data_IF_514447800381
#
_entry.id   IF_514447800381
#
_cell.length_a   1.000
_cell.length_b   1.000
_cell.length_c   1.000
_cell.angle_alpha   90.00
_cell.angle_beta   90.00
_cell.angle_gamma   90.00
#
_symmetry.space_group_name_H-M   'P 1'
#
loop_
_entity.id
_entity.type
_entity.pdbx_description
1 polymer ?
#
# COMPACT_ATOMS: atom_id res chain seq x y z
N UNK A 1 -62.12 -2.09 10.02
CA UNK A 1 -62.39 -0.96 9.42
C UNK A 1 -61.95 -2.03 7.65
N UNK A 2 -62.75 -1.86 6.24
CA UNK A 2 -62.40 -2.69 5.46
C UNK A 2 -61.82 -1.41 4.79
N UNK A 3 -60.79 -2.24 3.12
CA UNK A 3 -60.26 -1.87 2.24
C UNK A 3 -61.26 -1.08 1.34
N UNK A 4 -61.47 -0.41 0.33
CA UNK A 4 -61.32 -0.95 -1.13
C UNK A 4 -59.94 -0.46 -2.22
N UNK A 5 -59.89 -0.64 -3.20
CA UNK A 5 -59.28 0.13 -4.14
C UNK A 5 -59.55 -0.39 -5.80
N UNK A 6 -59.74 0.59 -7.12
CA UNK A 6 -59.59 0.22 -8.30
C UNK A 6 -58.73 0.86 -9.11
N UNK A 7 -57.97 0.74 -10.15
CA UNK A 7 -58.31 -0.48 -11.29
C UNK A 7 -59.08 -0.01 -12.54
N UNK A 8 -59.16 -0.35 -13.83
CA UNK A 8 -60.11 -0.84 -14.86
C UNK A 8 -59.59 0.51 -15.75
N UNK A 9 -59.82 1.18 -17.12
CA UNK A 9 -59.00 0.26 -17.94
C UNK A 9 -58.71 1.06 -19.12
N UNK A 10 -58.37 1.01 -20.42
CA UNK A 10 -58.60 0.03 -21.34
C UNK A 10 -57.55 0.82 -22.64
N UNK A 11 -57.02 -0.07 -23.97
CA UNK A 11 -57.44 -1.28 -24.68
C UNK A 11 -58.01 -0.87 -25.91
N UNK A 12 -57.55 -1.35 -27.16
CA UNK A 12 -57.64 -1.34 -28.63
C UNK A 12 -56.76 -2.32 -29.40
N UNK A 13 -57.16 -2.82 -30.74
CA UNK A 13 -56.48 -3.61 -31.22
C UNK A 13 -56.87 -3.74 -32.52
N UNK A 14 -55.97 -4.54 -33.32
CA UNK A 14 -56.08 -4.53 -34.98
C UNK A 14 -55.96 -3.82 -35.94
N UNK A 15 -54.71 -4.60 -36.86
CA UNK A 15 -55.24 -4.81 -38.17
C UNK A 15 -54.42 -5.46 -39.11
N UNK A 16 -54.60 -6.43 -39.72
CA UNK A 16 -54.71 -7.67 -40.65
C UNK A 16 -53.32 -7.35 -41.79
N UNK A 17 -52.92 -8.12 -42.64
CA UNK A 17 -51.95 -8.09 -43.70
C UNK A 17 -51.60 -9.30 -43.63
N UNK A 18 -51.64 -9.73 -45.25
CA UNK A 18 -50.73 -11.56 -45.57
C UNK A 18 -50.71 -11.57 -47.28
N UNK A 19 -49.38 -12.04 -47.32
CA UNK A 19 -49.25 -12.05 -49.13
C UNK A 19 -48.10 -13.24 -49.13
N UNK A 20 -47.93 -13.65 -50.59
CA UNK A 20 -47.40 -15.47 -50.50
C UNK A 20 -46.34 -15.17 -51.09
N UNK A 21 -45.26 -15.95 -50.86
CA UNK A 21 -44.09 -16.72 -51.71
C UNK A 21 -43.49 -15.97 -53.23
N UNK A 22 -41.84 -15.43 -52.08
CA UNK A 22 -40.95 -16.37 -53.48
C UNK A 22 -39.76 -16.83 -52.49
N UNK A 23 -39.40 -17.90 -53.48
CA UNK A 23 -37.83 -18.54 -53.41
C UNK A 23 -36.87 -17.88 -54.28
N UNK A 24 -36.05 -17.18 -52.96
CA UNK A 24 -35.05 -16.27 -53.89
C UNK A 24 -33.78 -17.23 -54.08
N UNK A 25 -32.99 -17.88 -54.94
CA UNK A 25 -32.23 -18.49 -55.62
C UNK A 25 -31.05 -17.42 -55.67
N UNK A 26 -29.94 -17.84 -54.60
CA UNK A 26 -28.54 -16.91 -54.50
C UNK A 26 -27.70 -17.59 -54.97
N UNK A 27 -26.55 -16.72 -54.78
CA UNK A 27 -25.39 -17.64 -55.88
C UNK A 27 -24.75 -18.34 -54.30
N UNK A 28 -24.14 -19.52 -54.56
CA UNK A 28 -23.28 -19.82 -53.73
C UNK A 28 -21.54 -18.79 -52.97
N UNK A 29 -21.45 -18.17 -51.96
CA UNK A 29 -20.51 -17.94 -51.39
C UNK A 29 -19.19 -18.98 -50.94
N UNK A 30 -17.73 -18.32 -51.71
CA UNK A 30 -17.04 -19.54 -51.61
C UNK A 30 -16.60 -19.88 -49.98
N UNK A 31 -16.13 -20.61 -49.62
CA UNK A 31 -15.62 -21.47 -48.60
C UNK A 31 -14.82 -20.47 -47.22
N UNK A 32 -15.24 -19.95 -46.14
CA UNK A 32 -14.24 -19.41 -45.45
C UNK A 32 -13.13 -20.25 -44.99
N UNK A 33 -11.81 -19.20 -45.75
CA UNK A 33 -10.49 -20.06 -46.10
C UNK A 33 -10.29 -20.72 -44.54
N UNK A 34 -9.95 -21.71 -43.83
CA UNK A 34 -9.48 -21.96 -42.75
C UNK A 34 -8.11 -21.05 -42.10
N UNK A 35 -8.53 -20.42 -40.72
CA UNK A 35 -7.74 -19.12 -40.58
C UNK A 35 -6.90 -20.09 -39.73
N UNK A 36 -5.57 -20.06 -40.54
CA UNK A 36 -4.31 -20.74 -39.92
C UNK A 36 -4.55 -19.99 -38.19
N UNK A 37 -4.04 -20.99 -37.57
CA UNK A 37 -3.96 -20.74 -35.73
C UNK A 37 -2.20 -19.47 -35.99
N UNK A 38 -2.80 -18.16 -35.58
CA UNK A 38 -1.72 -17.37 -35.07
C UNK A 38 -1.19 -17.91 -33.93
N UNK A 39 0.41 -17.79 -34.57
CA UNK A 39 0.87 -18.12 -32.99
C UNK A 39 0.54 -17.46 -31.78
N UNK A 40 0.44 -18.06 -30.82
CA UNK A 40 0.34 -17.02 -29.35
C UNK A 40 1.80 -16.65 -29.16
N UNK A 41 2.05 -15.03 -29.20
CA UNK A 41 3.19 -14.46 -29.10
C UNK A 41 3.19 -14.06 -27.83
N UNK A 42 4.53 -15.18 -27.05
CA UNK A 42 4.77 -14.77 -25.46
C UNK A 42 3.87 -13.69 -25.01
N UNK A 43 3.29 -13.78 -24.19
CA UNK A 43 2.91 -12.56 -23.79
C UNK A 43 3.89 -12.20 -22.14
N UNK A 44 4.36 -11.20 -22.43
CA UNK A 44 5.15 -9.96 -21.36
C UNK A 44 4.60 -10.14 -20.04
N UNK A 45 5.28 -10.47 -19.25
CA UNK A 45 4.65 -10.84 -18.00
C UNK A 45 3.92 -9.39 -17.68
N UNK A 46 2.91 -9.64 -17.07
CA UNK A 46 2.45 -8.39 -16.68
C UNK A 46 2.55 -8.12 -15.44
N UNK A 47 3.00 -6.17 -14.97
CA UNK A 47 3.15 -6.48 -13.94
C UNK A 47 2.91 -6.61 -12.66
N UNK A 48 3.60 -6.91 -12.29
CA UNK A 48 2.97 -7.47 -10.59
C UNK A 48 2.91 -6.23 -9.77
N UNK A 49 1.34 -6.24 -9.37
CA UNK A 49 0.36 -5.11 -8.61
C UNK A 49 0.33 -5.35 -7.37
N UNK A 50 1.27 -5.05 -6.28
CA UNK A 50 0.90 -5.56 -4.91
C UNK A 50 -0.63 -4.33 -4.18
N UNK A 51 -1.40 -5.31 -3.42
CA UNK A 51 -2.37 -4.42 -2.77
C UNK A 51 -1.85 -4.24 -1.50
N UNK A 52 -1.43 -2.87 -0.81
CA UNK A 52 -1.25 -2.50 0.53
C UNK A 52 -2.35 -1.84 0.90
N UNK A 53 -2.32 -2.81 2.13
CA UNK A 53 -3.40 -1.95 3.19
C UNK A 53 -2.63 -1.70 4.67
N UNK A 54 -2.44 -0.46 4.42
CA UNK A 54 -1.73 -0.07 6.46
C UNK A 54 -3.09 0.26 6.99
N UNK A 55 -2.61 -0.05 8.31
CA UNK A 55 -3.70 -0.24 9.43
C UNK A 55 -2.69 0.66 10.41
N UNK A 56 -3.30 1.05 11.84
CA UNK A 56 -2.37 2.41 12.71
C UNK A 56 -3.80 2.61 13.39
N UNK A 57 -2.95 1.89 14.89
CA UNK A 57 -3.84 2.41 16.70
C UNK A 57 -3.37 3.06 16.98
N UNK A 58 -4.10 4.21 17.73
CA UNK A 58 -3.14 5.03 18.47
C UNK A 58 -4.19 5.03 19.83
N UNK A 59 -3.60 4.23 20.81
CA UNK A 59 -4.35 3.74 21.86
C UNK A 59 -3.97 4.43 22.92
N UNK A 60 -4.58 5.60 23.30
CA UNK A 60 -3.95 6.72 24.83
C UNK A 60 -4.89 8.02 24.90
N UNK A 61 -4.58 9.26 25.05
CA UNK A 61 -4.96 10.19 25.03
C UNK A 61 -3.93 11.22 24.07
N UNK A 62 -4.23 11.05 22.95
CA UNK A 62 -3.41 11.80 21.99
C UNK A 62 -4.17 13.41 21.35
N UNK A 63 -3.38 13.84 20.39
CA UNK A 63 -3.44 15.14 19.39
C UNK A 63 -2.82 15.06 18.65
N UNK A 64 -2.89 16.03 17.63
CA UNK A 64 -2.00 15.93 16.41
C UNK A 64 -1.18 14.34 15.90
N UNK A 65 -2.22 13.55 15.99
CA UNK A 65 -2.09 12.02 15.46
C UNK A 65 -1.83 12.45 13.49
N UNK A 66 -0.21 12.05 13.42
CA UNK A 66 -0.14 12.65 11.72
C UNK A 66 0.04 10.82 11.61
N UNK A 67 -0.66 10.58 10.44
CA UNK A 67 -0.15 9.04 10.23
C UNK A 67 0.06 8.93 8.25
N UNK A 68 1.86 8.96 8.13
CA UNK A 68 2.37 9.28 6.96
C UNK A 68 2.22 7.56 5.95
N UNK A 69 1.87 7.56 5.09
CA UNK A 69 1.88 6.08 4.44
C UNK A 69 2.86 6.09 3.08
N UNK A 70 3.36 5.31 2.14
CA UNK A 70 3.56 5.44 0.75
C UNK A 70 2.27 5.28 -0.03
N UNK A 71 2.11 6.50 -0.88
CA UNK A 71 0.95 6.03 -1.96
C UNK A 71 1.36 5.45 -2.80
N UNK A 72 2.17 5.49 -3.54
CA UNK A 72 2.82 5.06 -4.96
C UNK A 72 4.48 4.79 -4.66
N UNK A 73 4.99 4.11 -5.56
CA UNK A 73 6.54 4.28 -5.51
C UNK A 73 7.35 5.22 -4.54
N UNK A 74 6.69 6.47 -5.73
CA UNK A 74 7.59 7.35 -5.33
C UNK A 74 7.32 9.31 -4.74
N UNK A 75 5.90 8.53 -4.33
CA UNK A 75 5.27 9.14 -3.06
C UNK A 75 4.50 8.67 -1.86
N UNK A 76 4.45 9.59 -0.69
CA UNK A 76 3.48 9.66 0.55
C UNK A 76 2.47 10.30 0.49
N UNK A 77 1.37 9.72 0.97
CA UNK A 77 0.29 10.93 1.59
C UNK A 77 0.16 10.84 2.79
N UNK A 78 -0.37 11.77 3.72
CA UNK A 78 -0.61 12.16 4.82
C UNK A 78 -2.03 11.93 5.09
N UNK A 79 -2.08 11.46 6.83
CA UNK A 79 -3.36 11.86 7.10
C UNK A 79 -3.27 12.13 8.99
N UNK A 80 -4.45 13.01 9.09
CA UNK A 80 -4.82 13.65 10.15
C UNK A 80 -5.87 12.75 11.26
N UNK A 81 -6.22 11.76 11.34
CA UNK A 81 -7.43 11.26 11.73
C UNK A 81 -7.80 11.53 13.24
N UNK A 82 -8.76 11.88 13.45
CA UNK A 82 -9.21 12.21 15.04
C UNK A 82 -9.34 10.25 15.39
N UNK A 83 -8.11 10.26 16.32
CA UNK A 83 -8.38 8.98 16.79
C UNK A 83 -8.85 9.07 18.09
N UNK A 84 -9.73 8.57 18.21
CA UNK A 84 -10.96 8.09 19.39
C UNK A 84 -10.35 6.51 19.84
N UNK A 85 -10.23 5.75 20.98
CA UNK A 85 -9.77 5.18 21.58
C UNK A 85 -10.12 3.66 20.86
N UNK A 86 -9.21 2.98 20.86
CA UNK A 86 -10.17 1.35 19.82
C UNK A 86 -10.49 1.50 18.10
N UNK A 87 -10.13 3.24 17.90
CA UNK A 87 -10.58 3.05 16.42
C UNK A 87 -8.98 2.72 15.95
N UNK A 88 -9.00 1.93 14.54
CA UNK A 88 -8.37 2.13 13.61
C UNK A 88 -8.21 3.22 12.24
N UNK A 89 -7.19 3.46 12.06
CA UNK A 89 -7.24 4.14 10.52
C UNK A 89 -6.68 2.99 10.05
N UNK A 90 -7.18 3.29 8.57
CA UNK A 90 -7.13 2.18 7.42
C UNK A 90 -6.91 2.96 6.33
N UNK A 91 -6.18 2.73 5.20
CA UNK A 91 -5.50 3.03 3.83
C UNK A 91 -5.67 2.17 3.12
N UNK A 92 -5.87 1.47 1.82
CA UNK A 92 -5.65 1.24 0.88
C UNK A 92 -4.93 1.69 -0.34
N UNK A 93 -3.71 1.15 -1.17
CA UNK A 93 -2.47 2.02 -2.00
C UNK A 93 -2.62 0.87 -2.49
N UNK A 94 -1.77 0.83 -4.28
CA UNK A 94 -1.27 -0.22 -4.86
C UNK A 94 0.03 0.18 -5.43
N UNK A 95 1.31 -0.56 -4.90
CA UNK A 95 2.62 -0.41 -5.31
C UNK A 95 3.38 -1.23 -6.33
N UNK A 96 3.68 -1.28 -7.18
CA UNK A 96 4.86 -2.10 -7.71
C UNK A 96 5.77 -3.17 -7.21
N UNK A 97 6.11 -2.57 -6.24
CA UNK A 97 7.10 -3.49 -5.59
C UNK A 97 6.24 -3.58 -3.69
N UNK A 98 6.49 -4.59 -3.11
CA UNK A 98 6.09 -4.68 -1.78
C UNK A 98 7.14 -4.38 -0.45
N UNK A 99 7.99 -4.57 -1.32
CA UNK A 99 9.21 -3.96 -0.39
C UNK A 99 9.42 -2.54 -0.12
N UNK A 100 8.67 -1.53 -1.09
CA UNK A 100 8.06 -0.17 -0.66
C UNK A 100 7.43 0.14 -0.06
N UNK A 101 6.52 -0.91 0.76
CA UNK A 101 5.22 -0.61 1.55
C UNK A 101 5.76 0.12 3.02
N UNK A 102 5.37 0.95 3.30
CA UNK A 102 6.04 1.87 4.08
C UNK A 102 5.03 2.37 4.73
N UNK A 103 5.17 2.70 6.24
CA UNK A 103 3.96 3.81 7.26
C UNK A 103 4.90 4.16 8.42
N UNK A 104 5.13 5.75 8.65
CA UNK A 104 5.37 6.13 9.86
C UNK A 104 3.50 7.10 10.49
N UNK A 105 3.90 6.45 11.92
CA UNK A 105 2.61 7.03 12.51
C UNK A 105 3.49 8.03 14.20
N UNK A 106 2.85 9.39 13.51
CA UNK A 106 3.12 10.07 14.97
C UNK A 106 2.13 11.25 15.74
N UNK A 107 2.67 11.13 16.89
CA UNK A 107 1.92 12.15 18.00
C UNK A 107 2.70 13.32 18.55
N UNK A 108 1.49 14.39 18.20
CA UNK A 108 2.06 16.01 19.11
C UNK A 108 2.93 15.69 20.53
N UNK A 109 3.95 16.12 21.20
CA UNK A 109 4.54 16.57 22.04
C UNK A 109 3.11 17.08 22.94
N UNK A 110 2.84 16.92 24.54
CA UNK A 110 3.70 15.92 25.12
C UNK A 110 2.75 14.67 25.58
N UNK A 111 2.07 14.37 25.00
CA UNK A 111 0.88 13.40 24.12
C UNK A 111 1.89 11.93 24.73
N UNK A 112 0.85 10.77 25.24
CA UNK A 112 1.48 9.52 25.34
C UNK A 112 0.20 8.56 25.02
N UNK A 113 0.58 7.57 24.50
CA UNK A 113 0.02 6.32 23.54
C UNK A 113 0.60 5.19 23.18
N UNK A 114 0.46 4.14 23.51
CA UNK A 114 0.57 2.80 22.63
C UNK A 114 0.32 3.36 21.22
N UNK A 115 1.61 3.63 20.19
CA UNK A 115 0.82 3.50 18.46
C UNK A 115 1.37 2.23 18.14
N UNK A 116 0.48 1.93 17.89
CA UNK A 116 0.51 0.42 16.83
C UNK A 116 0.19 0.29 14.87
N UNK A 117 1.37 0.10 14.47
CA UNK A 117 1.26 0.25 13.29
C UNK A 117 1.28 -1.88 12.17
N UNK A 118 0.30 -2.40 11.23
CA UNK A 118 0.49 -3.10 10.36
C UNK A 118 -0.01 -2.78 9.27
N UNK A 119 1.35 -3.39 8.53
CA UNK A 119 0.96 -3.34 6.99
C UNK A 119 0.18 -4.74 6.57
N UNK A 120 -0.07 -4.48 5.33
CA UNK A 120 -0.59 -5.80 4.80
C UNK A 120 -0.37 -6.00 3.42
N UNK A 121 0.37 -6.74 2.74
CA UNK A 121 0.43 -7.10 1.11
C UNK A 121 -0.18 -8.30 0.53
N UNK A 122 -1.37 -8.03 -0.24
CA UNK A 122 -2.67 -8.99 -0.41
C UNK A 122 -2.81 -9.44 0.75
N UNK A 123 -3.59 -9.18 2.03
CA UNK A 123 -4.19 -9.50 3.12
C UNK A 123 -3.19 -10.08 4.12
N UNK A 124 -1.65 -10.22 3.52
CA UNK A 124 -0.77 -11.38 4.55
C UNK A 124 0.14 -9.28 5.31
N UNK A 125 0.37 -9.82 6.04
CA UNK A 125 1.08 -9.14 7.32
C UNK A 125 2.47 -9.13 7.13
N UNK A 126 3.21 -7.83 6.27
CA UNK A 126 4.41 -7.96 6.00
C UNK A 126 5.51 -7.20 7.08
N UNK A 127 4.89 -6.19 7.75
CA UNK A 127 5.11 -5.43 8.78
C UNK A 127 4.33 -5.01 9.88
N UNK A 128 5.14 -5.15 11.53
CA UNK A 128 4.18 -4.74 12.15
C UNK A 128 4.61 -4.04 13.29
N UNK A 129 4.69 -3.33 14.16
CA UNK A 129 5.22 -2.56 15.24
C UNK A 129 4.69 -2.78 15.83
N UNK A 130 5.15 -1.87 17.62
CA UNK A 130 3.85 -1.56 18.56
C UNK A 130 5.21 -0.48 19.36
N UNK A 131 4.74 0.94 19.97
CA UNK A 131 5.50 1.43 20.78
C UNK A 131 4.50 2.33 21.64
N UNK A 132 5.31 2.04 23.28
CA UNK A 132 4.33 2.83 23.74
C UNK A 132 5.34 4.59 24.44
N UNK A 133 4.96 5.21 23.58
CA UNK A 133 4.84 6.90 23.94
C UNK A 133 5.11 7.52 25.11
N UNK A 134 6.27 7.13 25.74
CA UNK A 134 6.00 7.92 27.21
C UNK A 134 6.35 9.22 27.47
N UNK A 135 5.34 9.72 28.61
CA UNK A 135 5.57 11.34 28.83
C UNK A 135 6.32 11.82 28.88
N UNK A 136 6.92 12.96 27.94
CA UNK A 136 8.23 13.77 28.80
C UNK A 136 7.73 15.19 29.50
N UNK A 137 8.32 15.79 30.10
CA UNK A 137 8.32 17.05 30.98
C UNK A 137 9.17 18.25 30.07
N UNK A 138 9.55 17.49 29.54
CA UNK A 138 10.91 18.49 28.51
C UNK A 138 10.29 18.33 27.10
N UNK A 139 10.18 19.73 26.06
CA UNK A 139 10.30 19.80 24.88
C UNK A 139 11.22 19.46 24.02
N UNK A 140 10.91 19.24 22.57
CA UNK A 140 11.02 18.07 21.47
C UNK A 140 12.79 18.57 21.05
N UNK A 141 13.47 19.64 21.49
CA UNK A 141 14.85 19.96 21.01
C UNK A 141 15.98 19.02 21.57
N UNK A 142 15.84 17.79 22.39
CA UNK A 142 16.41 16.97 23.02
C UNK A 142 16.13 15.98 22.32
N UNK A 143 15.32 15.62 21.41
CA UNK A 143 14.61 13.99 20.73
C UNK A 143 13.54 14.35 19.48
N UNK A 144 14.14 14.50 18.62
CA UNK A 144 13.44 15.29 16.96
C UNK A 144 12.71 14.02 16.61
N UNK A 145 12.48 12.47 17.43
CA UNK A 145 11.73 11.76 16.74
C UNK A 145 10.80 11.02 18.10
N UNK A 146 10.88 12.19 18.85
CA UNK A 146 9.79 11.88 20.16
C UNK A 146 7.95 11.67 19.35
N UNK A 147 7.56 10.72 20.04
CA UNK A 147 5.98 10.22 19.68
C UNK A 147 6.22 10.11 17.94
N UNK A 148 7.12 9.30 17.13
CA UNK A 148 6.67 8.52 16.06
C UNK A 148 6.94 7.10 16.38
N UNK A 149 6.40 6.53 15.30
CA UNK A 149 6.43 4.82 15.25
C UNK A 149 6.71 4.61 13.96
N UNK A 150 8.17 3.87 13.65
CA UNK A 150 8.40 3.66 12.05
C UNK A 150 8.02 2.08 11.54
N UNK A 151 7.25 1.43 10.32
CA UNK A 151 6.82 0.42 10.23
C UNK A 151 7.42 0.28 8.52
N UNK A 152 7.93 -1.12 7.90
CA UNK A 152 8.30 -1.72 7.36
C UNK A 152 9.08 -0.76 6.23
N UNK A 153 8.89 -0.08 4.68
CA UNK A 153 9.63 0.53 4.33
C UNK A 153 10.22 1.82 4.55
N UNK A 154 11.24 2.68 4.06
CA UNK A 154 11.29 4.41 4.49
C UNK A 154 10.16 4.48 3.47
N UNK A 155 10.13 5.97 4.22
CA UNK A 155 9.78 6.64 3.80
C UNK A 155 9.52 8.05 2.52
N UNK A 156 11.25 8.41 3.14
CA UNK A 156 12.31 8.80 2.13
C UNK A 156 12.19 7.79 1.28
N UNK A 157 12.01 8.69 -0.70
CA UNK A 157 13.10 8.13 -1.64
C UNK A 157 14.27 7.71 -1.36
N UNK A 158 14.93 6.54 -1.23
CA UNK A 158 16.97 6.84 -1.51
C UNK A 158 17.42 7.74 -2.21
N UNK A 159 16.56 8.06 -3.16
CA UNK A 159 17.15 8.95 -4.26
C UNK A 159 17.13 10.62 -3.42
N UNK A 160 16.19 10.85 -2.96
CA UNK A 160 15.82 12.38 -2.31
C UNK A 160 17.33 12.92 -1.42
N UNK A 161 17.71 11.14 -0.45
CA UNK A 161 18.73 11.94 0.69
C UNK A 161 19.86 12.43 -0.38
N UNK A 162 20.67 13.34 0.46
CA UNK A 162 21.79 13.48 -0.49
C UNK A 162 22.88 12.83 -0.18
N UNK A 163 23.80 12.06 -1.16
CA UNK A 163 24.58 11.17 -1.38
C UNK A 163 25.34 11.49 0.19
N UNK A 164 25.07 10.06 1.21
CA UNK A 164 25.83 10.02 2.21
C UNK A 164 27.29 9.88 2.14
N UNK A 165 27.68 10.76 2.22
CA UNK A 165 29.62 11.02 2.15
C UNK A 165 30.12 9.94 2.87
N UNK A 166 29.78 8.33 3.23
CA UNK A 166 30.45 7.66 3.96
C UNK A 166 31.96 7.98 4.15
N UNK A 167 32.34 8.08 5.53
CA UNK A 167 34.10 8.48 5.62
C UNK A 167 34.40 7.13 4.75
N UNK A 168 35.65 6.89 4.59
CA UNK A 168 36.53 5.58 3.76
C UNK A 168 36.53 4.60 5.47
N UNK A 169 36.38 3.89 5.17
CA UNK A 169 36.32 2.77 6.57
C UNK A 169 38.00 2.72 6.50
N UNK A 170 38.71 3.71 7.15
CA UNK A 170 39.61 3.70 7.37
C UNK A 170 40.31 2.36 8.36
N UNK A 171 41.35 1.95 8.15
CA UNK A 171 41.62 0.38 8.12
C UNK A 171 41.49 -0.12 10.07
N UNK A 172 40.87 -0.96 10.37
CA UNK A 172 40.50 -1.57 11.97
C UNK A 172 42.10 -1.33 12.42
N UNK A 173 42.17 -0.03 13.35
CA UNK A 173 43.31 -0.06 14.03
C UNK A 173 44.23 -1.35 14.59
N UNK A 174 45.20 -1.81 13.83
CA UNK A 174 45.98 -2.95 13.61
C UNK A 174 46.47 -3.42 14.76
N UNK A 175 45.89 -4.57 14.33
CA UNK A 175 45.86 -5.72 15.58
C UNK A 175 47.86 -6.14 16.11
N UNK A 176 47.79 -6.36 17.29
CA UNK A 176 49.08 -5.66 17.84
C UNK A 176 50.34 -6.94 17.06
N UNK A 177 51.13 -6.36 16.42
CA UNK A 177 52.27 -7.52 15.92
C UNK A 177 52.91 -8.11 17.26
N UNK A 178 52.78 -9.46 17.08
CA UNK A 178 53.68 -10.13 17.99
C UNK A 178 54.68 -9.52 18.54
N UNK A 179 55.31 -9.45 20.10
CA UNK A 179 56.81 -9.40 20.28
C UNK A 179 58.02 -10.32 20.65
N UNK A 180 58.57 -9.90 19.31
CA UNK A 180 59.99 -10.73 18.95
C UNK A 180 60.49 -11.50 20.51
N UNK A 181 60.56 -12.66 20.42
CA UNK A 181 61.34 -13.46 21.33
C UNK A 181 62.61 -12.79 22.24
N UNK A 182 62.85 -12.32 23.50
CA UNK A 182 64.02 -12.06 23.78
C UNK A 182 65.01 -13.29 24.37
N UNK A 183 66.26 -12.91 23.69
CA UNK A 183 67.11 -14.05 23.76
C UNK A 183 67.86 -13.33 24.85
N UNK A 184 68.38 -14.00 25.88
CA UNK A 184 69.47 -13.84 26.77
C UNK A 184 70.55 -13.50 27.07
N UNK A 185 71.00 -12.24 27.15
CA UNK A 185 72.47 -11.98 27.01
C UNK A 185 73.31 -13.07 27.89
N UNK A 186 74.24 -13.22 27.43
CA UNK A 186 75.86 -13.74 27.77
C UNK A 186 77.02 -12.79 27.90
#
# INVERSE_FOLDING_TARGET
MSRPAPTVAAAALLFLGAALIVPATASADPDPTPSEPIPAGESAPEPELYNVTYRARIDGVARGALITYKLNDTQVQSADPTMLPGRTFEAQTVLSDADLAGMQISIQWPYSANLHCEILVDDAIVAMADEFIKPRLTPVDDEPDYGKLMCGAPLVNPVDLPPVDLPPIDEVPGEPAPEPPVEPAA
#
